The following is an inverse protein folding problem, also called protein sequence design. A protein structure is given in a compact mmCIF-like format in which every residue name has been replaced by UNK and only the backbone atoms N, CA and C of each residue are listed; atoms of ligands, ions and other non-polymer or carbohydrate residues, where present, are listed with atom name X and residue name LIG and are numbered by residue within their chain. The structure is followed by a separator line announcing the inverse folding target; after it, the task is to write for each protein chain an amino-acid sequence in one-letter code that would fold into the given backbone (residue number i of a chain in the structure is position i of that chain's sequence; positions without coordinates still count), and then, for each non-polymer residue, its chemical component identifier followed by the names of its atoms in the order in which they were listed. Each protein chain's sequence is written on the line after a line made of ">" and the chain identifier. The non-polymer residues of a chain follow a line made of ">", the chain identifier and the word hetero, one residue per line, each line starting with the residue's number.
data_IF_346708786487
#
_entry.id   IF_346708786487
#
_cell.length_a   1.000
_cell.length_b   1.000
_cell.length_c   1.000
_cell.angle_alpha   90.00
_cell.angle_beta   90.00
_cell.angle_gamma   90.00
#
_symmetry.space_group_name_H-M   'P 1'
#
loop_
_entity.id
_entity.type
_entity.pdbx_description
1 polymer ?
#
# COMPACT_ATOMS: atom_id res chain seq x y z
N UNK A 1 -12.49 22.07 5.97
CA UNK A 1 -12.00 20.41 5.38
C UNK A 1 -11.65 19.67 6.54
N UNK A 2 -12.22 19.09 6.93
CA UNK A 2 -11.51 17.64 7.92
C UNK A 2 -10.58 17.93 8.49
N UNK A 3 -9.47 17.74 7.52
CA UNK A 3 -7.97 18.05 7.91
C UNK A 3 -7.43 19.17 8.83
N UNK A 4 -8.00 20.50 8.48
CA UNK A 4 -7.92 21.85 9.56
C UNK A 4 -8.45 21.25 10.67
N UNK A 5 -9.62 20.76 11.13
CA UNK A 5 -10.10 20.25 12.47
C UNK A 5 -8.89 19.11 12.78
N UNK A 6 -8.71 17.95 12.34
CA UNK A 6 -7.42 17.76 13.03
C UNK A 6 -6.24 17.93 13.25
N UNK A 7 -5.55 18.87 12.23
CA UNK A 7 -4.41 20.13 12.84
C UNK A 7 -4.64 20.51 13.81
N UNK A 8 -5.78 21.41 13.96
CA UNK A 8 -6.01 22.17 15.39
C UNK A 8 -6.26 21.34 16.37
N UNK A 9 -6.62 20.12 16.57
CA UNK A 9 -6.93 19.31 17.58
C UNK A 9 -5.40 18.70 17.97
N UNK A 10 -5.23 18.38 17.15
CA UNK A 10 -3.24 17.99 17.44
C UNK A 10 -2.39 18.67 18.15
N UNK A 11 -2.26 20.23 17.38
CA UNK A 11 -1.88 21.39 17.91
C UNK A 11 -2.38 21.50 19.18
N UNK A 12 -3.64 21.93 19.96
CA UNK A 12 -4.09 21.70 20.80
C UNK A 12 -3.66 20.46 22.12
N UNK A 13 -3.49 19.22 21.83
CA UNK A 13 -3.23 18.74 22.28
C UNK A 13 -1.56 18.07 22.34
N UNK A 14 -0.90 18.50 22.05
CA UNK A 14 0.01 18.08 21.64
C UNK A 14 0.82 17.08 20.94
N UNK A 15 -0.25 16.95 19.74
CA UNK A 15 -0.08 15.60 19.19
C UNK A 15 1.00 15.94 18.14
N UNK A 16 2.07 15.42 17.32
CA UNK A 16 2.12 15.92 16.53
C UNK A 16 1.60 14.74 15.19
N UNK A 17 1.22 15.95 14.23
CA UNK A 17 0.93 15.27 13.11
C UNK A 17 1.81 15.26 11.73
N UNK A 18 1.67 13.93 10.95
CA UNK A 18 2.89 13.71 9.90
C UNK A 18 2.04 13.03 8.46
N UNK A 19 1.74 13.95 8.01
CA UNK A 19 1.64 14.30 6.70
C UNK A 19 2.36 13.19 5.57
N UNK A 20 1.79 12.20 4.92
CA UNK A 20 2.46 10.97 4.03
C UNK A 20 1.23 10.48 2.97
N UNK A 21 1.40 11.36 2.15
CA UNK A 21 1.22 11.11 0.64
C UNK A 21 1.31 9.81 0.04
N UNK A 22 0.24 8.91 0.00
CA UNK A 22 -0.43 7.70 -0.86
C UNK A 22 -1.56 7.93 -1.72
N UNK A 23 -1.48 7.33 -2.85
CA UNK A 23 -2.97 7.46 -3.67
C UNK A 23 -3.68 5.74 -3.62
N UNK A 24 -5.00 5.91 -3.57
CA UNK A 24 -5.42 4.56 -3.26
C UNK A 24 -5.63 3.57 -4.57
N UNK A 25 -5.16 4.49 -5.58
CA UNK A 25 -5.59 4.18 -6.88
C UNK A 25 -5.07 4.04 -8.33
N UNK A 26 -3.42 3.71 -7.52
CA UNK A 26 -2.61 4.27 -8.33
C UNK A 26 -0.96 3.95 -7.49
N UNK A 27 -0.01 2.98 -8.55
CA UNK A 27 0.65 1.80 -8.15
C UNK A 27 1.57 3.57 -6.91
N UNK A 28 2.45 2.88 -6.01
CA UNK A 28 2.76 3.60 -5.39
C UNK A 28 4.24 4.45 -6.16
N UNK A 29 4.49 5.62 -6.02
CA UNK A 29 5.93 5.88 -6.10
C UNK A 29 7.02 5.19 -5.57
N UNK A 30 7.82 5.01 -6.11
CA UNK A 30 9.02 4.56 -5.63
C UNK A 30 9.61 5.13 -3.80
N UNK A 31 9.61 6.83 -4.37
CA UNK A 31 10.59 7.62 -3.20
C UNK A 31 9.64 7.56 -2.23
N UNK A 32 8.11 7.58 -2.11
CA UNK A 32 7.32 7.22 -1.33
C UNK A 32 7.68 6.06 -0.60
N UNK A 33 7.55 4.95 -0.75
CA UNK A 33 7.93 3.73 -0.37
C UNK A 33 9.15 3.54 0.44
N UNK A 34 10.27 4.43 -0.33
CA UNK A 34 10.97 4.06 0.62
C UNK A 34 11.46 5.41 1.77
N UNK A 35 10.55 6.31 1.09
CA UNK A 35 10.49 7.23 2.37
C UNK A 35 9.70 6.69 3.42
N UNK A 36 8.62 6.12 3.38
CA UNK A 36 8.09 5.16 4.64
C UNK A 36 9.12 4.69 5.58
N UNK A 37 10.16 3.72 5.19
CA UNK A 37 10.80 3.29 6.27
C UNK A 37 11.82 4.17 6.74
N UNK A 38 11.72 5.52 6.36
CA UNK A 38 12.67 6.23 7.36
C UNK A 38 11.71 7.18 8.16
N UNK A 39 9.89 7.31 7.46
CA UNK A 39 9.46 7.77 8.39
C UNK A 39 8.84 6.98 9.14
N UNK A 40 8.98 5.41 9.71
CA UNK A 40 8.68 5.11 10.68
C UNK A 40 10.12 4.47 11.46
N UNK A 41 10.85 4.99 10.95
CA UNK A 41 12.15 4.62 11.58
C UNK A 41 12.57 5.94 12.65
N UNK A 42 11.55 7.14 12.19
CA UNK A 42 12.25 8.42 12.91
C UNK A 42 10.77 8.74 13.72
N UNK A 43 9.90 8.46 13.67
CA UNK A 43 8.43 8.61 14.29
C UNK A 43 8.48 7.93 16.25
N UNK A 44 8.12 8.99 16.95
CA UNK A 44 7.69 8.54 18.19
C UNK A 44 6.55 8.18 18.17
N UNK A 45 6.69 6.65 18.91
CA UNK A 45 5.47 5.61 19.14
C UNK A 45 5.03 6.22 20.88
N UNK A 46 3.58 5.51 21.02
CA UNK A 46 2.91 5.28 20.32
C UNK A 46 2.52 5.95 18.73
N UNK A 47 2.47 5.42 18.11
CA UNK A 47 1.42 6.33 16.63
C UNK A 47 0.39 5.76 15.96
N UNK A 48 -0.74 6.39 15.88
CA UNK A 48 -1.63 6.39 15.44
C UNK A 48 -2.01 6.62 13.98
N UNK A 49 -2.07 5.55 12.87
CA UNK A 49 -1.99 5.79 11.47
C UNK A 49 -3.42 5.58 10.84
N UNK A 50 -3.85 6.61 10.00
CA UNK A 50 -5.04 6.82 9.47
C UNK A 50 -5.33 7.15 7.88
N UNK A 51 -6.52 6.73 7.60
CA UNK A 51 -6.71 7.28 5.93
C UNK A 51 -8.21 7.52 6.23
N UNK A 52 -8.81 8.17 4.74
CA UNK A 52 -9.94 8.76 5.07
C UNK A 52 -11.11 7.29 5.29
N UNK A 53 -10.77 5.87 4.75
CA UNK A 53 -11.52 4.91 4.80
C UNK A 53 -11.06 3.61 6.34
N UNK A 54 -9.63 3.89 6.11
CA UNK A 54 -8.66 2.91 7.32
C UNK A 54 -8.50 1.50 6.39
N UNK A 55 -8.94 1.43 5.27
CA UNK A 55 -8.51 0.08 4.08
C UNK A 55 -7.55 0.28 3.82
N UNK A 56 -7.54 1.11 2.38
CA UNK A 56 -5.92 0.71 1.53
C UNK A 56 -5.18 1.44 1.30
N UNK A 57 -5.17 2.88 1.94
CA UNK A 57 -3.52 3.62 2.09
C UNK A 57 -2.92 3.14 3.44
N UNK A 58 -3.96 2.83 4.63
CA UNK A 58 -4.16 2.76 5.64
C UNK A 58 -3.24 0.74 5.89
N UNK A 59 -3.93 0.10 4.79
CA UNK A 59 -3.78 -1.12 4.82
C UNK A 59 -2.32 -1.30 4.19
N UNK A 60 -1.78 -0.31 2.93
CA UNK A 60 -0.52 -0.58 2.34
C UNK A 60 0.78 0.07 3.36
N UNK A 61 0.39 0.85 4.19
CA UNK A 61 1.23 1.34 5.40
C UNK A 61 1.53 0.65 6.42
N UNK A 62 0.34 0.07 6.45
CA UNK A 62 0.41 -1.26 7.80
C UNK A 62 1.54 -2.08 7.26
N UNK A 63 1.35 -2.73 6.18
CA UNK A 63 1.99 -3.74 5.64
C UNK A 63 3.55 -3.19 5.45
N UNK A 64 3.97 -1.59 4.92
CA UNK A 64 5.04 -1.36 5.22
C UNK A 64 5.84 -0.45 6.31
N UNK A 65 4.97 -1.22 7.58
CA UNK A 65 5.59 -0.75 8.65
C UNK A 65 6.09 -2.36 9.32
N UNK A 66 5.25 -3.19 9.00
CA UNK A 66 5.78 -4.63 9.60
C UNK A 66 6.72 -5.28 8.77
N UNK A 67 6.86 -4.82 8.09
CA UNK A 67 7.92 -5.24 7.04
C UNK A 67 9.33 -4.29 7.30
N UNK A 68 9.39 -2.44 7.28
CA UNK A 68 10.49 -1.88 7.78
C UNK A 68 10.80 -2.42 8.92
N UNK A 69 9.84 -1.79 9.61
CA UNK A 69 9.58 -1.56 11.43
C UNK A 69 9.67 -2.97 12.32
N UNK A 70 9.04 -3.52 11.64
CA UNK A 70 8.95 -5.18 12.54
C UNK A 70 10.14 -6.03 11.79
N UNK A 71 10.20 -6.20 10.54
CA UNK A 71 11.07 -7.42 9.90
C UNK A 71 10.50 -8.00 9.76
N UNK A 72 9.17 -8.50 9.55
CA UNK A 72 8.15 -9.43 8.38
C UNK A 72 8.34 -8.91 7.30
N UNK A 73 8.29 -10.80 6.73
CA UNK A 73 8.41 -10.88 5.40
C UNK A 73 7.62 -9.90 4.72
N UNK A 74 7.42 -9.54 3.13
CA UNK A 74 5.93 -9.15 2.50
C UNK A 74 5.14 -9.85 2.46
N UNK A 75 5.39 -10.90 2.49
CA UNK A 75 4.29 -12.47 2.23
C UNK A 75 3.39 -12.55 3.51
N UNK A 76 3.71 -12.12 5.02
CA UNK A 76 2.98 -12.01 5.88
C UNK A 76 2.22 -10.60 6.03
N UNK A 77 3.40 -9.37 5.43
CA UNK A 77 2.81 -8.10 6.04
C UNK A 77 1.76 -7.82 5.18
N UNK A 78 2.12 -8.16 4.02
CA UNK A 78 0.80 -7.83 2.58
C UNK A 78 -0.36 -8.52 3.36
N UNK A 79 -0.81 -8.96 4.21
CA UNK A 79 -2.26 -9.60 4.64
C UNK A 79 -2.99 -8.36 5.26
N UNK A 80 -1.90 -7.35 5.24
CA UNK A 80 -3.25 -6.08 5.99
C UNK A 80 -3.71 -5.50 4.70
N UNK A 81 -3.83 -6.06 3.49
CA UNK A 81 -3.99 -5.88 2.45
C UNK A 81 -5.04 -7.08 1.82
N UNK A 82 -6.79 -6.81 2.99
CA UNK A 82 -7.05 -7.89 3.07
C UNK A 82 -8.94 -7.60 3.21
N UNK A 83 -9.83 -8.20 2.96
CA UNK A 83 -10.91 -8.11 3.31
C UNK A 83 -11.26 -8.35 5.16
N UNK A 84 -10.46 -8.88 5.54
CA UNK A 84 -11.06 -8.56 7.03
C UNK A 84 -10.63 -6.92 7.30
N UNK A 85 -9.95 -6.45 6.96
CA UNK A 85 -8.88 -4.57 7.03
C UNK A 85 -10.20 -3.85 5.70
N UNK A 86 -11.11 -4.50 5.03
CA UNK A 86 -11.86 -3.81 4.33
C UNK A 86 -11.49 -3.68 2.95
N UNK A 87 -10.14 -3.90 2.36
CA UNK A 87 -9.73 -4.07 1.22
C UNK A 87 -9.96 -4.85 0.08
N UNK A 88 -10.06 -4.13 -0.74
CA UNK A 88 -11.11 -5.74 -1.96
C UNK A 88 -10.20 -5.44 -3.31
N UNK A 89 -9.30 -6.44 -3.43
CA UNK A 89 -8.44 -6.32 -4.26
C UNK A 89 -9.07 -6.66 -5.99
N UNK A 90 -10.54 -6.78 -5.92
CA UNK A 90 -11.04 -6.39 -7.21
C UNK A 90 -11.36 -5.28 -7.68
N UNK A 91 -11.25 -4.41 -6.97
CA UNK A 91 -11.25 -2.69 -6.96
C UNK A 91 -10.04 -2.24 -7.87
N UNK A 92 -10.30 -1.31 -7.84
CA UNK A 92 -9.25 0.40 -8.30
C UNK A 92 -7.97 -0.04 -7.42
N UNK A 93 -8.16 0.06 -6.10
CA UNK A 93 -7.38 -0.12 -5.09
C UNK A 93 -6.84 -1.22 -5.04
N UNK A 94 -7.31 -2.35 -5.36
CA UNK A 94 -6.19 -3.50 -5.40
C UNK A 94 -4.78 -3.70 -6.19
N UNK A 95 -4.98 -2.27 -6.97
CA UNK A 95 -2.98 -1.83 -7.26
C UNK A 95 -2.15 -2.07 -6.24
N UNK A 96 -2.73 -1.92 -5.32
CA UNK A 96 -1.95 -1.88 -3.70
C UNK A 96 -1.49 -3.05 -3.47
N UNK A 97 -2.08 -4.01 -3.33
CA UNK A 97 -2.30 -5.59 -3.32
C UNK A 97 -1.38 -6.19 -4.15
N UNK A 98 -1.24 -5.72 -5.50
CA UNK A 98 -0.60 -6.12 -7.02
C UNK A 98 0.59 -5.24 -6.87
N UNK A 99 0.95 -4.56 -6.55
CA UNK A 99 1.82 -4.08 -6.11
C UNK A 99 2.78 -5.12 -5.34
N UNK A 100 2.80 -4.81 -4.23
CA UNK A 100 3.22 -6.17 -3.04
C UNK A 100 3.44 -7.38 -4.10
N UNK A 101 2.27 -7.95 -4.59
CA UNK A 101 2.42 -9.30 -5.33
C UNK A 101 3.59 -9.62 -6.05
N UNK A 102 3.64 -8.62 -7.17
CA UNK A 102 4.57 -8.54 -8.21
C UNK A 102 6.06 -8.67 -7.65
N UNK A 103 6.39 -7.83 -6.38
CA UNK A 103 7.27 -8.16 -5.70
C UNK A 103 7.53 -9.27 -5.02
N UNK A 104 6.64 -10.09 -4.93
CA UNK A 104 6.90 -11.28 -4.31
C UNK A 104 6.69 -12.47 -5.60
N UNK A 105 6.04 -12.21 -6.74
CA UNK A 105 6.22 -12.80 -7.92
C UNK A 105 7.80 -12.81 -8.81
N UNK A 106 8.06 -11.68 -8.42
CA UNK A 106 9.72 -11.37 -8.54
C UNK A 106 10.90 -12.42 -8.00
N UNK A 107 10.60 -12.26 -6.65
CA UNK A 107 11.21 -12.63 -5.49
C UNK A 107 11.68 -14.27 -5.71
N UNK A 108 10.50 -14.61 -6.19
CA UNK A 108 10.00 -16.08 -6.39
C UNK A 108 11.21 -16.97 -7.32
N UNK A 109 11.31 -15.95 -8.40
CA UNK A 109 12.48 -16.07 -9.23
C UNK A 109 14.04 -15.91 -9.29
N UNK A 110 13.67 -14.19 -8.69
CA UNK A 110 15.10 -13.99 -8.35
C UNK A 110 15.24 -13.26 -6.92
N UNK A 111 15.82 -14.33 -6.10
CA UNK A 111 15.96 -13.51 -4.93
C UNK A 111 16.04 -12.05 -4.39
N UNK A 112 16.05 -11.28 -4.08
CA UNK A 112 16.01 -9.84 -3.98
C UNK A 112 15.63 -9.32 -2.64
N UNK A 113 15.85 -8.66 -1.81
CA UNK A 113 15.64 -7.83 -0.80
C UNK A 113 14.22 -6.99 -1.56
N UNK A 114 13.02 -6.44 -0.55
CA UNK A 114 12.04 -5.57 -1.00
C UNK A 114 12.49 -4.50 -1.54
N UNK A 115 13.42 -3.61 -0.20
CA UNK A 115 13.73 -2.52 -0.34
C UNK A 115 14.41 -2.51 -2.02
N UNK A 116 15.13 -3.47 -2.14
CA UNK A 116 16.71 -3.24 -3.25
C UNK A 116 16.03 -3.32 -5.11
N UNK A 117 14.20 -4.11 -4.62
CA UNK A 117 14.06 -4.64 -5.72
C UNK A 117 12.81 -3.07 -5.92
N UNK A 118 12.43 -2.29 -4.78
CA UNK A 118 11.83 -1.23 -4.68
C UNK A 118 12.76 0.10 -5.61
N UNK A 119 14.12 0.05 -5.26
CA UNK A 119 14.68 1.33 -5.43
C UNK A 119 15.29 0.75 -6.98
N UNK A 120 15.63 -0.87 -7.44
CA UNK A 120 16.80 -1.10 -8.31
C UNK A 120 15.93 -1.76 -9.62
N UNK A 121 14.70 -2.33 -9.30
CA UNK A 121 13.42 -3.08 -10.70
C UNK A 121 12.33 -2.22 -10.97
N UNK A 122 11.55 -2.05 -9.70
CA UNK A 122 10.35 -1.46 -9.79
C UNK A 122 9.94 -0.41 -10.64
N UNK A 123 9.07 -0.41 -11.68
CA UNK A 123 8.66 0.36 -12.70
C UNK A 123 7.33 0.35 -12.56
N UNK A 124 7.01 1.46 -12.29
CA UNK A 124 5.78 2.23 -11.58
C UNK A 124 4.60 1.73 -12.75
N UNK A 125 5.19 2.49 -13.49
CA UNK A 125 4.39 2.55 -15.06
C UNK A 125 4.08 0.66 -15.51
N UNK A 126 4.97 -0.02 -15.91
CA UNK A 126 4.54 -1.08 -15.82
C UNK A 126 3.68 -1.81 -15.16
N UNK A 127 4.00 -2.13 -13.78
CA UNK A 127 2.88 -2.37 -12.82
C UNK A 127 1.54 -2.16 -12.68
N UNK A 128 1.18 -0.46 -13.25
CA UNK A 128 0.29 -0.16 -13.56
C UNK A 128 -0.64 -0.33 -14.58
N UNK A 129 0.27 -0.68 -16.03
CA UNK A 129 -0.28 -1.60 -17.09
C UNK A 129 -0.49 -3.16 -16.89
N UNK A 130 0.15 -3.69 -15.91
CA UNK A 130 0.19 -4.97 -15.91
C UNK A 130 -1.63 -5.02 -14.92
N UNK A 131 -1.28 -4.63 -13.95
CA UNK A 131 -2.78 -4.50 -13.27
C UNK A 131 -4.14 -3.84 -13.82
N UNK A 132 -3.94 -2.60 -14.94
CA UNK A 132 -5.40 -2.23 -15.85
C UNK A 132 -5.21 -3.96 -16.68
N UNK A 133 -4.86 -4.57 -17.50
CA UNK A 133 -4.70 -5.69 -18.02
C UNK A 133 -5.34 -6.95 -17.74
N UNK A 134 -5.12 -7.06 -16.83
CA UNK A 134 -5.89 -8.19 -15.32
C UNK A 134 -7.01 -7.43 -14.93
N UNK A 135 -7.28 -6.58 -14.52
CA UNK A 135 -8.55 -6.15 -14.03
C UNK A 135 -9.25 -5.80 -15.18
N UNK A 136 -9.27 -5.33 -16.07
CA UNK A 136 -10.24 -5.84 -17.32
C UNK A 136 -10.42 -7.04 -17.67
N UNK A 137 -9.38 -7.99 -17.69
CA UNK A 137 -9.84 -9.40 -17.98
C UNK A 137 -10.60 -9.68 -17.23
N UNK A 138 -10.74 -9.49 -15.67
CA UNK A 138 -11.42 -10.27 -14.73
C UNK A 138 -12.93 -9.32 -14.65
N UNK A 139 -12.61 -8.59 -15.69
CA UNK A 139 -14.29 -7.33 -15.51
C UNK A 139 -15.13 -8.38 -16.33
N UNK A 140 -14.61 -8.85 -17.94
CA UNK A 140 -15.28 -9.18 -18.61
C UNK A 140 -15.26 -10.84 -18.27
N UNK A 141 -14.50 -11.70 -17.98
CA UNK A 141 -15.05 -12.81 -17.55
C UNK A 141 -16.15 -12.97 -16.65
N UNK A 142 -16.05 -11.90 -15.40
CA UNK A 142 -17.30 -11.60 -14.68
C UNK A 142 -18.30 -11.49 -15.51
N UNK A 143 -19.01 -10.46 -16.39
CA UNK A 143 -19.93 -10.19 -17.97
C UNK A 143 -20.09 -11.29 -18.13
N UNK A 144 -19.73 -12.30 -18.66
CA UNK A 144 -19.61 -13.28 -19.80
C UNK A 144 -20.03 -14.41 -19.05
N UNK A 145 -19.72 -14.94 -17.72
CA UNK A 145 -20.12 -15.86 -16.77
C UNK A 145 -21.74 -15.59 -16.45
N UNK A 146 -22.17 -14.65 -15.81
CA UNK A 146 -23.29 -13.98 -15.34
C UNK A 146 -24.21 -13.51 -16.07
N UNK A 147 -23.94 -14.19 -17.54
CA UNK A 147 -25.25 -14.20 -18.78
C UNK A 147 -25.81 -15.37 -19.08
N UNK A 148 -25.20 -16.69 -18.47
CA UNK A 148 -25.25 -18.16 -18.98
C UNK A 148 -26.46 -18.31 -16.98
#
# INVERSE_FOLDING_TARGET
>A
SFYRFEEEFCQRNGITLVNFIINSREAPYRDSVLAAKDLFAGLEYPALMHCKSGADRAGLMSALYLHFRKGLPIAEAKRQLSLRYGHVRQAKTGILDFFLQTYLDFAAKTPMAFEDWVRDVYDRDAVTKAFRESWWASVITDKVLRRE
#
